data_IF_853259884821
#
_entry.id   IF_853259884821
#
_cell.length_a   1.000
_cell.length_b   1.000
_cell.length_c   1.000
_cell.angle_alpha   90.00
_cell.angle_beta   90.00
_cell.angle_gamma   90.00
#
_symmetry.space_group_name_H-M   'P 1'
#
loop_
_entity.id
_entity.type
_entity.pdbx_description
1 polymer ?
#
# COMPACT_ATOMS: atom_id res chain seq x y z
N UNK A 1 -11.46 2.01 -4.61
CA UNK A 1 -13.01 0.75 -4.69
C UNK A 1 -13.00 1.09 -2.93
N UNK A 2 -11.96 0.62 -2.38
CA UNK A 2 -12.24 0.23 -0.60
C UNK A 2 -12.29 1.67 0.02
N UNK A 3 -11.91 2.87 -0.41
CA UNK A 3 -12.05 4.24 0.35
C UNK A 3 -13.60 4.67 0.55
N UNK A 4 -14.00 4.76 -1.02
CA UNK A 4 -15.57 4.63 -1.39
C UNK A 4 -16.09 3.99 -0.93
N UNK A 5 -16.36 2.78 -1.10
CA UNK A 5 -16.90 1.64 -0.27
C UNK A 5 -17.21 1.83 1.38
N UNK A 6 -16.12 2.39 1.50
CA UNK A 6 -16.32 2.61 3.43
C UNK A 6 -16.85 3.73 3.55
N UNK A 7 -16.80 4.89 3.10
CA UNK A 7 -17.27 6.26 2.88
C UNK A 7 -18.95 5.82 2.25
N UNK A 8 -19.69 5.29 1.61
CA UNK A 8 -20.71 5.20 1.12
C UNK A 8 -21.19 3.70 2.60
N UNK A 9 -20.74 3.04 2.66
CA UNK A 9 -21.22 2.15 3.94
C UNK A 9 -21.38 2.91 5.07
N UNK A 10 -20.94 3.89 5.59
CA UNK A 10 -21.04 4.71 6.51
C UNK A 10 -22.36 5.95 6.38
N UNK A 11 -21.93 6.09 5.39
CA UNK A 11 -23.65 7.20 4.82
C UNK A 11 -24.84 6.58 4.75
N UNK A 12 -24.57 5.26 4.21
CA UNK A 12 -25.76 4.44 4.43
C UNK A 12 -26.47 3.98 5.31
N UNK A 13 -25.33 3.59 7.03
CA UNK A 13 -25.79 2.82 7.67
C UNK A 13 -24.50 3.40 9.16
N UNK A 14 -24.94 4.77 9.50
CA UNK A 14 -24.47 5.27 10.25
C UNK A 14 -24.66 4.97 11.98
N UNK A 15 -25.26 3.98 12.07
CA UNK A 15 -25.92 3.22 13.53
C UNK A 15 -25.05 1.63 13.55
N UNK A 16 -24.71 1.65 12.24
CA UNK A 16 -24.88 0.10 12.23
C UNK A 16 -23.24 -0.54 11.97
N UNK A 17 -22.41 1.00 11.38
CA UNK A 17 -21.42 0.85 10.46
C UNK A 17 -20.41 -0.20 11.57
N UNK A 18 -19.47 -0.90 10.45
CA UNK A 18 -18.30 -1.32 11.05
C UNK A 18 -17.64 -1.64 9.28
N UNK A 19 -16.35 -1.87 10.18
CA UNK A 19 -15.13 -1.60 9.50
C UNK A 19 -14.90 -2.53 8.67
N UNK A 20 -14.55 -2.65 7.26
CA UNK A 20 -14.15 -3.60 6.43
C UNK A 20 -13.02 -3.65 5.87
N UNK A 21 -11.90 -5.04 5.77
CA UNK A 21 -11.04 -4.75 5.11
C UNK A 21 -11.02 -4.96 3.21
N UNK A 22 -11.95 -5.75 3.08
CA UNK A 22 -12.18 -5.46 1.64
C UNK A 22 -13.92 -5.70 1.23
N UNK A 23 -14.15 -5.63 -0.02
CA UNK A 23 -15.49 -5.76 -0.34
C UNK A 23 -16.20 -6.02 -1.22
N UNK A 24 -17.34 -6.73 -1.39
CA UNK A 24 -18.07 -7.48 -2.43
C UNK A 24 -18.37 -6.72 -3.40
N UNK A 25 -17.75 -7.27 -4.44
CA UNK A 25 -17.69 -6.18 -6.08
C UNK A 25 -19.15 -6.91 -6.61
N UNK A 26 -20.07 -6.80 -7.43
CA UNK A 26 -21.57 -6.81 -8.06
C UNK A 26 -20.98 -8.24 -9.01
N UNK A 27 -20.43 -8.31 -9.39
CA UNK A 27 -19.64 -9.25 -10.57
C UNK A 27 -18.95 -10.62 -10.37
N UNK A 28 -18.25 -10.43 -9.23
CA UNK A 28 -17.16 -10.98 -8.98
C UNK A 28 -16.85 -10.63 -7.32
N UNK A 29 -17.66 -11.74 -6.75
CA UNK A 29 -17.34 -11.54 -5.08
C UNK A 29 -16.19 -10.69 -4.13
N UNK A 30 -15.28 -11.95 -4.92
CA UNK A 30 -13.56 -11.75 -4.61
C UNK A 30 -12.94 -10.57 -5.06
N UNK A 31 -12.97 -10.05 -6.33
CA UNK A 31 -12.39 -9.33 -7.02
C UNK A 31 -11.12 -8.33 -6.40
N UNK A 32 -11.24 -7.63 -5.58
CA UNK A 32 -10.28 -6.98 -4.85
C UNK A 32 -9.28 -8.16 -4.24
N UNK A 33 -9.47 -9.04 -3.52
CA UNK A 33 -8.48 -10.07 -3.37
C UNK A 33 -7.92 -11.03 -4.75
N UNK A 34 -8.99 -10.90 -5.48
CA UNK A 34 -7.72 -11.74 -6.72
C UNK A 34 -7.42 -10.70 -6.91
N UNK A 35 -7.48 -9.17 -7.49
CA UNK A 35 -6.65 -8.70 -7.95
C UNK A 35 -5.14 -8.27 -6.92
N UNK A 36 -5.26 -8.32 -5.59
CA UNK A 36 -4.16 -8.46 -4.68
C UNK A 36 -3.23 -10.06 -4.88
N UNK A 37 -3.55 -10.84 -5.34
CA UNK A 37 -3.56 -11.65 -5.26
C UNK A 37 -2.78 -12.25 -6.84
N UNK A 38 -3.10 -11.33 -7.64
CA UNK A 38 -2.81 -11.45 -8.89
C UNK A 38 -1.51 -10.41 -8.60
N UNK A 39 -1.24 -9.50 -8.40
CA UNK A 39 -0.34 -8.55 -7.96
C UNK A 39 0.79 -8.74 -6.95
N UNK A 40 0.82 -9.87 -6.13
CA UNK A 40 1.35 -10.24 -5.64
C UNK A 40 2.12 -11.69 -6.32
N UNK A 41 1.70 -12.28 -6.92
CA UNK A 41 2.13 -13.33 -7.35
C UNK A 41 3.00 -12.51 -8.86
N UNK A 42 2.54 -11.75 -9.73
CA UNK A 42 3.27 -10.75 -10.59
C UNK A 42 4.30 -10.34 -9.89
N UNK A 43 4.34 -9.71 -8.60
CA UNK A 43 5.36 -8.85 -7.55
C UNK A 43 6.48 -10.34 -7.49
N UNK A 44 6.61 -11.23 -7.65
CA UNK A 44 7.11 -12.30 -6.63
C UNK A 44 7.74 -12.81 -7.73
N UNK A 45 7.43 -12.85 -9.30
CA UNK A 45 7.61 -13.78 -10.48
C UNK A 45 9.02 -12.53 -10.86
N UNK A 46 8.69 -11.44 -10.50
CA UNK A 46 9.27 -10.02 -11.13
C UNK A 46 10.54 -9.91 -10.21
N UNK A 47 10.60 -10.15 -9.21
CA UNK A 47 11.69 -10.00 -8.41
C UNK A 47 12.58 -11.47 -8.36
N UNK A 48 12.20 -12.74 -8.35
CA UNK A 48 12.64 -13.45 -8.28
C UNK A 48 13.14 -14.19 -9.44
N UNK A 49 12.51 -14.26 -10.75
CA UNK A 49 12.43 -14.83 -12.01
C UNK A 49 13.03 -13.98 -13.01
N UNK A 50 11.78 -12.45 -13.39
CA UNK A 50 12.18 -12.30 -14.44
C UNK A 50 12.99 -10.95 -14.34
N UNK A 51 13.30 -10.19 -13.18
CA UNK A 51 14.18 -8.69 -13.41
C UNK A 51 15.72 -9.69 -13.16
N UNK A 52 16.07 -10.14 -12.47
CA UNK A 52 16.99 -10.91 -11.99
C UNK A 52 17.93 -11.12 -13.69
N UNK A 53 19.01 -11.03 -13.69
CA UNK A 53 19.94 -11.19 -15.09
C UNK A 53 20.05 -12.56 -15.49
N UNK A 54 20.13 -13.73 -14.39
CA UNK A 54 20.54 -14.58 -14.89
C UNK A 54 19.02 -15.51 -14.96
N UNK A 55 18.23 -15.07 -15.05
CA UNK A 55 16.26 -15.60 -14.62
C UNK A 55 16.42 -16.21 -13.12
N UNK A 56 17.09 -16.67 -12.54
CA UNK A 56 17.20 -17.25 -11.19
C UNK A 56 17.72 -16.62 -10.10
N UNK A 57 17.20 -17.03 -9.05
CA UNK A 57 17.09 -15.99 -7.43
C UNK A 57 18.83 -16.56 -7.01
N UNK A 58 19.08 -17.91 -7.27
CA UNK A 58 19.89 -18.07 -6.33
C UNK A 58 21.70 -18.12 -7.20
N UNK A 59 22.43 -18.62 -6.50
CA UNK A 59 24.43 -18.47 -7.29
C UNK A 59 24.34 -20.10 -7.74
N UNK A 60 25.49 -20.58 -8.21
CA UNK A 60 26.05 -22.24 -8.92
C UNK A 60 26.06 -22.56 -7.43
N UNK A 61 26.48 -22.33 -6.31
CA UNK A 61 26.29 -23.12 -4.91
C UNK A 61 25.02 -23.29 -4.69
N UNK A 62 24.14 -22.41 -5.02
CA UNK A 62 22.75 -22.41 -3.81
C UNK A 62 22.46 -21.24 -3.12
N UNK A 63 23.54 -20.55 -2.77
CA UNK A 63 23.40 -20.03 -2.01
C UNK A 63 22.82 -18.50 -2.63
N UNK A 64 21.99 -17.54 -1.97
CA UNK A 64 21.95 -16.17 -2.48
C UNK A 64 22.86 -15.40 -2.68
N UNK A 65 22.68 -14.75 -3.51
CA UNK A 65 23.98 -13.82 -3.72
C UNK A 65 23.78 -12.17 -3.03
N UNK A 66 24.31 -11.62 -2.84
CA UNK A 66 24.37 -9.99 -1.68
C UNK A 66 23.06 -9.47 -2.34
N UNK A 67 23.57 -9.24 -3.91
CA UNK A 67 22.75 -8.38 -4.79
C UNK A 67 21.66 -8.83 -5.05
N UNK A 68 20.93 -10.03 -4.36
CA UNK A 68 19.61 -10.82 -4.79
C UNK A 68 18.84 -10.52 -3.36
N UNK A 69 19.89 -10.05 -2.22
CA UNK A 69 19.03 -10.40 -0.75
C UNK A 69 17.52 -9.54 -0.87
N UNK A 70 18.10 -8.51 -1.12
CA UNK A 70 16.72 -6.92 -1.14
C UNK A 70 15.18 -7.62 -2.56
N UNK A 71 15.58 -8.46 -3.22
CA UNK A 71 14.73 -9.09 -4.06
C UNK A 71 14.01 -9.92 -3.34
N UNK A 72 14.75 -11.40 -2.83
CA UNK A 72 13.67 -12.02 -1.78
C UNK A 72 13.10 -11.43 -0.70
N UNK A 73 13.95 -10.28 -0.02
CA UNK A 73 13.13 -9.30 0.95
C UNK A 73 11.84 -8.86 0.09
N UNK A 74 11.85 -7.93 -0.72
CA UNK A 74 10.60 -7.69 -1.88
C UNK A 74 9.55 -8.68 -1.99
N UNK A 75 9.73 -9.86 -2.38
CA UNK A 75 9.22 -11.09 -2.62
C UNK A 75 8.39 -11.74 -1.34
N UNK A 76 9.18 -11.52 -0.47
CA UNK A 76 8.44 -11.78 1.19
C UNK A 76 7.54 -11.11 1.88
N UNK A 77 7.66 -9.91 1.45
CA UNK A 77 6.44 -8.90 1.75
C UNK A 77 5.26 -9.16 0.64
N UNK A 78 5.55 -9.29 -0.71
CA UNK A 78 4.51 -9.33 -1.59
C UNK A 78 3.58 -11.33 -0.91
N UNK A 79 4.32 -12.36 -1.13
CA UNK A 79 3.98 -13.27 -0.20
C UNK A 79 2.54 -13.27 1.00
N UNK A 80 3.59 -12.12 1.87
CA UNK A 80 2.18 -12.21 3.08
C UNK A 80 1.07 -11.36 2.80
N UNK A 81 1.44 -10.19 1.58
CA UNK A 81 -0.30 -9.88 1.21
C UNK A 81 -0.63 -10.82 0.38
N UNK A 82 -0.31 -11.91 -0.17
CA UNK A 82 -0.74 -12.75 -0.88
C UNK A 82 -1.50 -13.81 -0.06
N UNK A 83 -0.87 -14.61 0.98
CA UNK A 83 -1.21 -15.22 1.94
C UNK A 83 -2.27 -14.40 3.04
N UNK A 84 -2.71 -13.16 3.25
CA UNK A 84 -3.48 -12.89 3.88
C UNK A 84 -4.99 -12.48 2.74
N UNK A 85 -4.64 -12.53 1.14
CA UNK A 85 -6.03 -12.46 0.49
C UNK A 85 -6.63 -13.63 0.19
N UNK A 86 -5.49 -15.03 0.55
CA UNK A 86 -5.83 -16.15 0.63
C UNK A 86 -6.76 -16.21 1.81
N UNK A 87 -6.09 -16.13 2.85
CA UNK A 87 -6.69 -16.37 4.12
C UNK A 87 -8.15 -15.43 4.20
N UNK A 88 -8.33 -14.55 3.62
CA UNK A 88 -9.41 -13.82 3.77
C UNK A 88 -10.37 -14.21 3.52
N UNK A 89 -10.58 -14.77 1.43
CA UNK A 89 -11.55 -15.64 1.11
C UNK A 89 -11.80 -16.89 1.58
N UNK A 90 -10.99 -17.94 2.48
CA UNK A 90 -11.36 -18.98 3.47
C UNK A 90 -12.09 -18.73 4.19
N UNK A 91 -11.84 -17.51 5.10
CA UNK A 91 -12.38 -16.92 6.28
C UNK A 91 -13.64 -17.33 5.92
N UNK A 92 -13.93 -16.33 4.61
CA UNK A 92 -15.48 -15.86 4.50
C UNK A 92 -16.33 -17.14 3.96
N UNK A 93 -15.32 -17.85 3.34
CA UNK A 93 -16.41 -19.36 2.95
C UNK A 93 -15.77 -20.16 4.03
N UNK A 94 -15.53 -20.25 5.04
CA UNK A 94 -15.72 -21.57 6.16
C UNK A 94 -16.12 -21.17 7.35
N UNK A 95 -15.80 -20.37 7.78
CA UNK A 95 -16.27 -19.62 8.90
C UNK A 95 -17.80 -18.77 8.82
N UNK A 96 -18.27 -19.69 9.75
CA UNK A 96 -20.60 -19.14 9.89
C UNK A 96 -20.57 -18.70 11.22
N UNK A 97 -21.24 -18.11 11.70
CA UNK A 97 -21.67 -16.73 11.22
C UNK A 97 -20.82 -15.52 12.26
N UNK A 98 -20.48 -15.77 12.90
CA UNK A 98 -19.59 -14.13 13.99
C UNK A 98 -19.05 -13.49 12.62
N UNK A 99 -19.06 -12.49 12.06
CA UNK A 99 -18.57 -11.53 10.99
C UNK A 99 -17.77 -10.90 11.88
N UNK A 100 -18.19 -10.51 13.26
CA UNK A 100 -17.16 -9.83 14.19
C UNK A 100 -15.94 -10.88 14.28
N UNK A 101 -15.38 -11.93 14.41
CA UNK A 101 -14.30 -12.92 14.51
C UNK A 101 -13.67 -12.80 13.15
N UNK A 102 -14.45 -13.20 12.25
CA UNK A 102 -13.69 -13.16 10.68
C UNK A 102 -13.44 -11.95 10.25
N UNK A 103 -13.71 -10.53 10.87
CA UNK A 103 -13.74 -9.10 10.63
C UNK A 103 -12.22 -8.85 11.51
N UNK A 104 -11.82 -9.52 12.75
CA UNK A 104 -11.27 -9.25 13.07
C UNK A 104 -9.64 -10.03 13.02
N UNK A 105 -9.92 -11.63 12.48
CA UNK A 105 -8.92 -12.52 11.72
C UNK A 105 -8.43 -11.80 10.83
N UNK A 106 -9.15 -11.26 9.97
CA UNK A 106 -8.59 -10.76 8.85
C UNK A 106 -8.06 -9.29 9.04
N UNK A 107 -8.40 -8.72 10.03
CA UNK A 107 -7.25 -7.00 10.50
C UNK A 107 -5.82 -7.70 11.19
N UNK A 108 -6.34 -8.84 11.59
CA UNK A 108 -4.91 -9.67 12.42
C UNK A 108 -4.00 -9.67 11.18
N UNK A 109 -4.46 -10.38 10.36
CA UNK A 109 -3.82 -10.73 8.93
C UNK A 109 -3.22 -9.68 8.32
N UNK A 110 -4.01 -8.50 8.09
CA UNK A 110 -3.76 -7.24 7.45
C UNK A 110 -2.59 -6.64 8.55
N UNK A 111 -2.53 -6.70 9.58
CA UNK A 111 -2.22 -5.68 10.78
C UNK A 111 -0.35 -6.70 10.61
N UNK A 112 -0.57 -7.92 10.71
CA UNK A 112 0.72 -9.00 10.21
C UNK A 112 1.52 -8.40 9.16
N UNK A 113 0.54 -8.34 7.97
CA UNK A 113 1.26 -7.69 6.57
C UNK A 113 1.77 -6.79 6.65
N UNK A 114 1.63 -5.53 6.91
CA UNK A 114 2.07 -4.14 7.04
C UNK A 114 3.13 -4.23 8.11
N UNK A 115 2.38 -4.55 9.35
CA UNK A 115 3.35 -4.45 10.48
C UNK A 115 4.81 -5.45 9.64
N UNK A 116 5.32 -6.29 8.79
CA UNK A 116 6.25 -6.93 8.48
C UNK A 116 6.99 -6.56 7.42
N UNK A 117 5.83 -6.01 6.22
CA UNK A 117 6.14 -4.95 5.00
C UNK A 117 7.26 -3.57 5.93
N UNK A 118 6.51 -3.10 7.18
CA UNK A 118 7.30 -1.78 7.38
C UNK A 118 8.59 -2.33 8.23
N UNK A 119 8.53 -3.46 8.55
CA UNK A 119 9.79 -3.96 9.47
C UNK A 119 11.01 -4.08 7.94
N UNK A 120 10.74 -5.06 7.21
CA UNK A 120 11.42 -5.10 6.15
C UNK A 120 11.77 -3.73 5.53
N UNK A 121 10.99 -2.85 5.51
CA UNK A 121 11.46 -1.57 4.86
C UNK A 121 12.54 -0.98 5.40
N UNK A 122 12.12 -0.42 6.87
CA UNK A 122 12.74 -0.43 8.32
C UNK A 122 14.44 -1.14 8.21
N UNK A 123 13.99 -2.31 8.11
CA UNK A 123 15.59 -2.93 8.21
C UNK A 123 16.00 -3.68 6.98
N UNK A 124 15.91 -2.41 5.53
CA UNK A 124 15.99 -3.19 4.62
C UNK A 124 17.59 -3.19 4.19
N UNK A 125 17.56 -3.69 3.02
CA UNK A 125 19.34 -4.32 3.45
C UNK A 125 19.99 -3.41 2.47
N UNK A 126 19.63 -2.56 1.35
CA UNK A 126 20.06 -1.68 0.73
C UNK A 126 19.46 -0.37 0.61
N UNK A 127 18.51 0.33 1.34
CA UNK A 127 18.21 1.43 1.04
C UNK A 127 18.08 2.79 2.51
N UNK A 128 18.96 2.46 3.12
CA UNK A 128 19.10 3.58 4.03
C UNK A 128 20.23 4.86 4.09
N UNK A 129 20.46 5.11 2.58
CA UNK A 129 21.57 6.34 2.46
C UNK A 129 20.84 6.93 1.18
N UNK A 130 21.13 7.55 0.93
CA UNK A 130 21.32 9.24 -0.19
C UNK A 130 19.48 9.28 -0.75
N UNK A 131 19.02 9.96 -1.76
CA UNK A 131 17.96 10.06 -2.03
C UNK A 131 16.79 9.00 -1.97
N UNK A 132 17.22 7.78 -2.30
CA UNK A 132 16.46 6.79 -2.38
C UNK A 132 15.86 6.53 -0.97
N UNK A 133 16.92 6.31 -0.11
CA UNK A 133 16.10 6.26 1.45
C UNK A 133 15.72 7.29 1.98
N UNK A 134 15.33 8.70 1.26
CA UNK A 134 14.29 9.72 2.11
C UNK A 134 13.08 9.35 1.15
N UNK A 135 13.15 8.81 0.20
CA UNK A 135 12.03 7.99 -0.37
C UNK A 135 11.34 7.12 0.48
N UNK A 136 12.01 5.81 0.77
CA UNK A 136 12.02 4.81 1.31
C UNK A 136 11.51 5.09 3.08
N UNK A 137 12.20 6.27 3.57
CA UNK A 137 11.73 6.84 4.62
C UNK A 137 10.25 7.48 4.88
N UNK A 138 9.75 8.09 4.15
CA UNK A 138 8.69 8.83 3.88
C UNK A 138 7.59 7.40 3.48
N UNK A 139 7.97 6.92 3.06
CA UNK A 139 7.37 5.52 2.50
C UNK A 139 6.68 4.58 3.95
N UNK A 140 7.62 4.07 4.72
CA UNK A 140 7.74 3.93 5.63
C UNK A 140 6.40 4.57 6.94
N UNK A 141 6.99 5.97 6.72
CA UNK A 141 5.90 6.51 7.32
C UNK A 141 4.22 6.42 7.58
N UNK A 142 3.52 6.39 6.13
CA UNK A 142 2.54 6.47 5.31
C UNK A 142 2.23 4.36 5.88
N UNK A 143 3.47 3.70 6.00
CA UNK A 143 2.80 2.07 5.85
C UNK A 143 2.93 1.88 7.13
N UNK A 144 3.13 2.63 8.10
CA UNK A 144 3.33 2.66 9.50
C UNK A 144 1.23 3.13 10.03
N UNK A 145 1.31 4.18 9.29
CA UNK A 145 -0.05 4.90 9.33
C UNK A 145 -1.01 3.50 9.11
N UNK A 146 -0.47 2.88 7.93
CA UNK A 146 -1.49 1.88 7.77
C UNK A 146 -1.69 0.39 8.55
N UNK A 147 -0.35 0.29 8.86
CA UNK A 147 -0.11 -0.26 10.20
C UNK A 147 -1.39 -0.30 11.52
N UNK A 148 -1.02 1.32 11.97
CA UNK A 148 -1.31 1.38 13.16
C UNK A 148 -3.42 1.41 13.08
N UNK A 149 -3.26 1.66 12.69
CA UNK A 149 -4.82 1.98 11.65
C UNK A 149 -5.51 0.80 11.13
N UNK A 150 -4.55 0.13 11.01
CA UNK A 150 -5.29 -1.75 10.90
C UNK A 150 -5.14 -2.33 12.02
N UNK A 151 -4.53 -1.97 13.09
CA UNK A 151 -4.44 -2.96 14.22
C UNK A 151 -5.51 -2.37 15.31
N UNK A 152 -5.68 -1.05 15.47
CA UNK A 152 -6.61 0.15 15.86
C UNK A 152 -7.87 -0.76 14.93
N UNK A 153 -8.24 -0.84 14.07
CA UNK A 153 -9.35 -1.26 13.76
C UNK A 153 -9.68 -2.88 14.46
N UNK A 154 -9.12 -3.61 15.24
CA UNK A 154 -9.21 -4.90 15.79
C UNK A 154 -10.39 -4.43 17.10
N UNK A 155 -9.55 -3.44 17.44
CA UNK A 155 -9.71 -2.63 18.98
C UNK A 155 -11.10 -1.86 18.90
N UNK A 156 -11.28 -0.64 17.99
CA UNK A 156 -12.35 0.07 17.33
C UNK A 156 -13.63 -0.51 15.57
N UNK A 157 -13.39 -1.73 15.97
CA UNK A 157 -14.21 -1.83 14.55
C UNK A 157 -15.60 -1.23 14.09
N UNK A 158 -15.64 -0.48 14.53
CA UNK A 158 -17.11 0.88 14.35
C UNK A 158 -16.61 2.02 14.64
N UNK A 159 -14.90 2.43 14.39
CA UNK A 159 -15.14 3.79 14.16
C UNK A 159 -14.56 4.18 12.37
N UNK A 160 -15.43 5.15 12.06
CA UNK A 160 -15.61 5.13 10.66
C UNK A 160 -14.62 5.91 10.04
N UNK A 161 -14.06 7.37 11.18
CA UNK A 161 -12.37 7.60 10.84
C UNK A 161 -11.58 6.83 11.46
N UNK A 162 -11.27 5.66 11.72
CA UNK A 162 -10.37 4.68 11.67
C UNK A 162 -9.77 3.98 10.26
N UNK A 163 -11.55 3.89 9.74
CA UNK A 163 -11.21 3.20 8.21
C UNK A 163 -11.25 3.79 7.03
N UNK A 164 -11.84 5.43 7.46
CA UNK A 164 -11.34 6.53 6.64
C UNK A 164 -10.03 6.27 6.47
N UNK A 165 -9.11 6.61 7.53
CA UNK A 165 -7.71 6.76 7.54
C UNK A 165 -6.74 5.48 7.20
N UNK A 166 -7.27 4.46 7.27
CA UNK A 166 -6.62 2.87 7.05
C UNK A 166 -6.82 3.19 5.43
N UNK A 167 -7.88 3.45 5.32
CA UNK A 167 -8.20 2.83 3.57
C UNK A 167 -7.56 4.29 2.64
N UNK A 168 -7.68 5.96 3.32
CA UNK A 168 -6.69 6.65 2.60
C UNK A 168 -5.23 6.37 2.57
N UNK A 169 -4.34 6.00 3.32
CA UNK A 169 -3.21 5.53 3.74
C UNK A 169 -2.98 4.50 3.02
N UNK A 170 -3.41 3.41 2.84
CA UNK A 170 -2.98 2.68 2.06
C UNK A 170 -3.37 3.08 0.56
N UNK A 171 -4.11 3.59 0.07
CA UNK A 171 -4.09 4.22 -1.63
C UNK A 171 -3.61 4.96 -1.78
N UNK A 172 -2.96 5.95 -0.85
CA UNK A 172 -1.91 6.95 -0.70
C UNK A 172 -0.30 6.54 -0.82
N UNK A 173 -0.04 4.89 0.18
CA UNK A 173 1.13 4.32 0.18
C UNK A 173 1.18 3.51 -1.48
N UNK A 174 -0.19 3.41 -2.23
CA UNK A 174 0.42 3.00 -3.84
C UNK A 174 0.66 4.28 -4.59
N UNK A 175 -0.03 5.20 -4.75
CA UNK A 175 0.47 5.94 -5.28
C UNK A 175 1.72 6.61 -5.28
N UNK A 176 2.30 6.66 -3.67
CA UNK A 176 3.73 6.96 -3.34
C UNK A 176 4.64 5.79 -4.14
N UNK A 177 4.39 4.44 -4.20
CA UNK A 177 5.08 3.74 -4.66
C UNK A 177 5.32 3.94 -6.43
N UNK A 178 4.10 3.98 -6.80
CA UNK A 178 4.12 4.81 -8.32
C UNK A 178 5.10 5.80 -9.06
N UNK A 179 4.87 6.77 -7.90
CA UNK A 179 5.82 7.86 -7.40
C UNK A 179 7.20 7.70 -7.93
N UNK A 180 7.44 7.21 -6.59
CA UNK A 180 8.84 6.59 -6.57
C UNK A 180 9.45 5.66 -7.75
N UNK A 181 8.70 5.12 -8.26
CA UNK A 181 9.54 4.24 -9.68
C UNK A 181 9.31 4.79 -11.11
N UNK A 182 8.56 6.05 -10.84
CA UNK A 182 9.05 6.81 -12.33
C UNK A 182 9.90 7.60 -11.67
N UNK A 183 10.08 8.53 -10.84
CA UNK A 183 10.97 9.64 -10.09
C UNK A 183 12.32 9.14 -10.06
N UNK A 184 12.38 8.00 -9.34
CA UNK A 184 13.58 7.58 -8.89
C UNK A 184 14.76 6.85 -10.31
N UNK A 185 14.04 6.34 -10.97
CA UNK A 185 14.44 5.43 -11.91
C UNK A 185 14.36 6.11 -13.88
N UNK A 186 14.05 7.83 -13.60
CA UNK A 186 13.85 7.88 -14.81
C UNK A 186 14.69 9.16 -14.89
N UNK A 187 15.85 9.17 -15.72
CA UNK A 187 16.59 10.12 -15.69
C UNK A 187 16.38 11.44 -16.10
N UNK A 188 15.34 12.18 -16.37
CA UNK A 188 14.54 13.41 -17.03
C UNK A 188 14.29 13.92 -15.28
N UNK A 189 13.67 13.24 -14.16
CA UNK A 189 13.06 13.61 -12.76
C UNK A 189 14.99 13.82 -12.28
N UNK A 190 15.77 13.27 -12.03
CA UNK A 190 17.16 13.48 -11.29
C UNK A 190 17.51 15.04 -11.18
N UNK A 191 17.60 14.96 -9.58
CA UNK A 191 17.79 16.30 -9.03
C UNK A 191 18.97 17.05 -9.72
N UNK A 192 18.79 18.14 -9.78
CA UNK A 192 20.52 18.76 -10.11
C UNK A 192 21.64 18.77 -8.82
N UNK A 193 22.54 18.60 -10.09
CA UNK A 193 23.82 17.71 -9.70
C UNK A 193 23.65 16.34 -8.83
N UNK A 194 22.66 15.85 -9.31
CA UNK A 194 22.84 14.47 -8.92
C UNK A 194 22.95 13.29 -10.04
N UNK A 195 22.77 12.26 -10.49
CA UNK A 195 23.14 11.24 -11.30
C UNK A 195 22.94 9.96 -11.25
N UNK A 196 22.36 9.35 -11.97
CA UNK A 196 22.10 7.62 -11.99
C UNK A 196 23.66 6.79 -12.48
N UNK A 197 23.59 6.23 -11.37
CA UNK A 197 24.75 5.00 -12.17
C UNK A 197 24.51 3.29 -11.06
N UNK A 198 25.24 2.47 -11.69
CA UNK A 198 24.67 1.29 -11.75
C UNK A 198 25.79 0.82 -10.13
N UNK A 199 24.86 0.59 -9.22
CA UNK A 199 25.32 -0.48 -7.98
C UNK A 199 24.97 -1.81 -7.91
N UNK A 200 25.54 -2.49 -6.91
CA UNK A 200 25.38 -3.82 -6.37
C UNK A 200 24.19 -4.47 -7.79
N UNK A 201 24.15 -4.24 -8.73
CA UNK A 201 23.36 -4.69 -9.80
C UNK A 201 21.95 -4.14 -9.94
N UNK A 202 21.32 -3.00 -8.99
CA UNK A 202 20.83 -2.04 -9.26
C UNK A 202 20.84 -0.20 -9.73
N UNK A 203 20.17 0.64 -10.16
CA UNK A 203 20.30 1.80 -10.45
C UNK A 203 20.08 2.59 -9.53
N UNK A 204 20.96 3.10 -8.52
CA UNK A 204 20.95 3.75 -7.55
C UNK A 204 20.84 5.46 -8.36
N UNK A 205 20.51 7.02 -7.76
CA UNK A 205 21.05 8.10 -7.72
C UNK A 205 22.00 8.00 -6.62
N UNK A 206 22.68 8.96 -7.06
CA UNK A 206 24.15 9.53 -6.48
C UNK A 206 24.26 11.11 -6.26
N UNK A 207 24.70 11.78 -5.82
CA UNK A 207 24.91 13.35 -5.73
C UNK A 207 26.14 13.59 -5.64
N UNK A 208 26.66 14.43 -6.27
CA UNK A 208 28.20 14.38 -6.46
C UNK A 208 28.82 15.12 -5.23
N UNK A 209 28.12 16.12 -4.20
CA UNK A 209 28.08 16.94 -2.71
C UNK A 209 27.16 16.69 -2.06
N UNK A 210 27.75 16.73 -0.78
CA UNK A 210 26.47 17.26 0.43
C UNK A 210 25.71 18.14 0.19
N UNK A 211 25.05 18.59 0.02
CA UNK A 211 24.92 20.13 -0.37
C UNK A 211 23.51 19.26 -1.67
N UNK A 212 24.21 18.96 -2.88
CA UNK A 212 23.02 18.51 -3.95
C UNK A 212 22.32 17.42 -3.21
N UNK A 213 22.88 16.68 -2.61
CA UNK A 213 22.13 16.00 -1.46
C UNK A 213 21.21 15.84 -1.24
N UNK A 214 21.16 16.77 -0.05
CA UNK A 214 20.50 17.37 1.11
C UNK A 214 19.00 18.52 0.47
N UNK A 215 19.34 19.31 -0.75
CA UNK A 215 18.69 19.48 -1.51
C UNK A 215 17.77 18.53 -2.53
N UNK A 216 18.09 17.51 -3.19
CA UNK A 216 17.68 16.17 -3.55
C UNK A 216 16.73 15.68 -2.27
N UNK A 217 17.03 15.51 -1.29
CA UNK A 217 16.22 15.00 0.03
C UNK A 217 15.33 16.22 0.05
N UNK A 218 15.36 17.54 0.10
CA UNK A 218 14.45 18.63 0.73
C UNK A 218 13.03 18.64 -0.50
N UNK A 219 13.82 18.51 -1.67
CA UNK A 219 12.66 18.24 -2.89
C UNK A 219 11.75 16.84 -3.16
N UNK A 220 12.00 15.57 -2.16
CA UNK A 220 11.86 14.78 -2.10
C UNK A 220 10.14 15.03 -1.04
N UNK A 221 10.48 15.96 0.19
CA UNK A 221 10.10 15.85 1.04
C UNK A 221 8.48 16.97 0.60
N UNK A 222 9.60 18.07 -0.39
CA UNK A 222 8.33 19.29 -0.99
C UNK A 222 7.50 18.13 -1.38
N UNK A 223 7.46 17.39 -2.58
CA UNK A 223 6.84 16.35 -3.14
C UNK A 223 5.81 15.67 -2.40
N UNK A 224 6.58 15.13 -1.24
CA UNK A 224 5.39 14.48 -1.21
C UNK A 224 4.43 15.13 0.11
N UNK A 225 4.90 16.12 0.56
CA UNK A 225 3.80 16.97 1.22
C UNK A 225 2.86 17.77 0.39
N UNK A 226 3.35 17.76 -1.17
CA UNK A 226 2.48 18.35 -2.20
C UNK A 226 1.41 17.38 -2.42
N UNK A 227 1.72 15.99 -2.75
CA UNK A 227 0.89 14.57 -3.46
C UNK A 227 0.02 14.51 -2.30
N UNK A 228 0.42 14.52 -0.80
CA UNK A 228 -0.46 14.45 0.54
C UNK A 228 -1.69 15.48 0.50
N UNK A 229 -1.10 16.87 -0.01
CA UNK A 229 -2.25 18.18 0.05
C UNK A 229 -3.46 17.91 -1.00
N UNK A 230 -2.83 17.73 -1.80
CA UNK A 230 -3.50 17.36 -3.29
C UNK A 230 -4.78 16.03 -2.84
N UNK A 231 -3.76 14.84 -2.65
CA UNK A 231 -4.74 13.48 -2.47
C UNK A 231 -5.55 14.11 -1.60
N UNK A 232 -5.61 14.82 -0.25
CA UNK A 232 -6.22 15.14 0.58
C UNK A 232 -7.44 16.07 -0.67
N UNK A 233 -7.43 16.85 -0.64
CA UNK A 233 -8.19 17.83 -1.71
C UNK A 233 -8.74 17.26 -2.31
N UNK A 234 -8.64 15.99 -3.15
CA UNK A 234 -9.03 15.38 -4.21
C UNK A 234 -10.21 14.60 -3.45
N UNK A 235 -9.51 13.93 -2.48
CA UNK A 235 -10.76 12.94 -1.27
C UNK A 235 -11.51 13.80 -0.91
N UNK A 236 -11.63 14.93 -0.18
CA UNK A 236 -12.65 16.32 0.11
C UNK A 236 -13.99 16.34 -1.11
N UNK A 237 -13.23 16.52 -1.70
CA UNK A 237 -14.46 17.01 -3.20
C UNK A 237 -15.14 15.56 -3.71
N UNK A 238 -14.75 14.32 -3.65
CA UNK A 238 -15.03 12.74 -3.87
C UNK A 238 -16.37 13.12 -2.60
N UNK A 239 -15.63 13.22 -1.63
CA UNK A 239 -16.72 12.79 -0.70
C UNK A 239 -18.12 13.79 -0.87
N UNK A 240 -17.81 15.01 -1.34
CA UNK A 240 -19.38 16.10 -1.00
C UNK A 240 -19.97 15.35 -2.58
N UNK A 241 -19.57 14.99 -3.33
CA UNK A 241 -20.37 14.52 -4.27
C UNK A 241 -20.49 13.12 -4.35
N UNK A 242 -20.39 12.16 -3.45
CA UNK A 242 -20.89 10.93 -3.14
C UNK A 242 -21.73 10.90 -2.39
N UNK A 243 -21.66 12.21 -0.78
CA UNK A 243 -22.57 12.34 -0.11
C UNK A 243 -24.36 13.16 -0.69
N UNK A 244 -24.14 13.57 -2.20
CA UNK A 244 -24.95 14.32 -2.82
C UNK A 244 -25.90 13.05 -3.69
N UNK A 245 -25.02 12.02 -4.51
CA UNK A 245 -25.27 10.99 -4.75
C UNK A 245 -26.36 10.03 -3.75
N UNK A 246 -25.41 10.25 -2.39
CA UNK A 246 -27.12 9.02 -1.59
C UNK A 246 -27.59 9.89 -1.17
N UNK A 247 -27.92 11.09 -0.94
CA UNK A 247 -29.09 11.97 -0.34
C UNK A 247 -29.78 11.78 -1.70
N UNK A 248 -29.86 12.10 -2.54
CA UNK A 248 -30.38 11.48 -4.08
C UNK A 248 -31.03 10.31 -4.20
N UNK A 249 -30.00 8.99 -3.70
CA UNK A 249 -31.01 7.80 -3.43
C UNK A 249 -31.78 7.63 -2.22
N UNK A 250 -31.65 7.97 -1.19
CA UNK A 250 -32.42 8.28 0.12
C UNK A 250 -33.81 8.78 -0.46
N UNK A 251 -33.63 9.57 -1.02
CA UNK A 251 -35.00 10.55 -1.23
C UNK A 251 -36.09 9.55 -2.09
N UNK A 252 -35.24 8.98 -3.14
CA UNK A 252 -35.47 8.45 -3.98
C UNK A 252 -36.62 6.88 -3.65
N UNK A 253 -35.92 6.10 -2.25
CA UNK A 253 -36.63 5.22 -1.30
C UNK A 253 -37.84 5.97 -0.58
N UNK A 254 -37.50 6.92 -0.29
CA UNK A 254 -38.78 7.51 0.89
C UNK A 254 -39.63 7.88 0.12
N UNK A 255 -39.69 8.34 -1.33
CA UNK A 255 -41.06 8.41 -2.33
C UNK A 255 -41.25 7.25 -3.18
N UNK A 256 -40.95 6.32 -3.31
CA UNK A 256 -41.08 5.32 -3.36
C UNK A 256 -41.69 4.02 -2.63
N UNK A 257 -41.57 4.21 -1.04
CA UNK A 257 -42.68 3.02 -0.24
C UNK A 257 -43.96 4.06 0.17
#
# INVERSE_FOLDING_TARGET
>A
MHLLNNIKLHCLHPKSYTSLLWFPSPRIRYLELFVIMFSTIVSILMELFIGPSKHQPLDIDGTIPSYHLHNFEHATISLNFFVYAIFSIIFDKIMVPSTLIQNGLTLLLASLAFGQEFLLFHLHSTDHKGVEGQYHWLLQIVIFSSFATTLLGILFPKSSLNSFVRSYTIMFQGIWFMVMGIILWTPHFVPKDCFLTWEEGRQVVRCHNKEALERAKALANIQFSWYLVEYFSLITKFEDEDLEDVEVQKKRLVTNG
#
